data_IF_403365352929
#
_entry.id   IF_403365352929
#
_cell.length_a   1.000
_cell.length_b   1.000
_cell.length_c   1.000
_cell.angle_alpha   90.00
_cell.angle_beta   90.00
_cell.angle_gamma   90.00
#
_symmetry.space_group_name_H-M   'P 1'
#
loop_
_entity.id
_entity.type
_entity.pdbx_description
1 polymer ?
#
# COMPACT_ATOMS: atom_id res chain seq x y z
N UNK A 1 11.55 74.88 -35.12
CA UNK A 1 11.23 73.94 -34.49
C UNK A 1 10.56 72.91 -34.79
N UNK A 2 11.67 71.68 -35.17
CA UNK A 2 11.75 70.50 -35.95
C UNK A 2 12.62 69.88 -35.26
N UNK A 3 13.45 69.91 -34.55
CA UNK A 3 14.46 68.83 -34.02
C UNK A 3 13.89 68.55 -32.59
N UNK A 4 12.95 68.85 -31.91
CA UNK A 4 12.20 68.06 -30.27
C UNK A 4 11.88 67.03 -30.91
N UNK A 5 11.05 67.20 -32.12
CA UNK A 5 10.02 65.60 -31.85
C UNK A 5 10.89 64.65 -32.41
N UNK A 6 11.76 64.54 -33.15
CA UNK A 6 12.40 63.78 -33.63
C UNK A 6 13.59 62.94 -32.52
N UNK A 7 13.74 63.77 -31.41
CA UNK A 7 14.92 63.46 -30.67
C UNK A 7 13.41 61.96 -29.16
N UNK A 8 12.17 63.20 -29.45
CA UNK A 8 11.13 62.51 -28.41
C UNK A 8 10.72 60.94 -28.77
N UNK A 9 10.62 60.75 -30.22
CA UNK A 9 10.21 59.66 -31.07
C UNK A 9 11.41 58.61 -30.51
N UNK A 10 12.93 58.92 -30.73
CA UNK A 10 13.97 57.92 -30.60
C UNK A 10 13.93 57.70 -29.32
N UNK A 11 13.53 58.51 -28.40
CA UNK A 11 12.83 58.26 -26.84
C UNK A 11 12.59 57.22 -26.41
N UNK A 12 11.21 57.36 -26.98
CA UNK A 12 9.85 56.39 -26.47
C UNK A 12 10.30 55.27 -27.42
N UNK A 13 10.63 55.03 -28.92
CA UNK A 13 10.90 53.83 -29.31
C UNK A 13 11.91 53.06 -28.41
N UNK A 14 12.96 53.76 -27.78
CA UNK A 14 14.00 53.16 -26.50
C UNK A 14 13.24 52.12 -25.68
N UNK A 15 12.38 53.49 -25.16
CA UNK A 15 11.45 53.13 -23.94
C UNK A 15 10.53 51.60 -23.97
N UNK A 16 10.25 51.53 -25.29
CA UNK A 16 9.13 50.48 -25.47
C UNK A 16 10.04 49.71 -25.73
N UNK A 17 11.13 49.58 -26.35
CA UNK A 17 11.71 48.37 -26.44
C UNK A 17 12.29 47.57 -25.09
N UNK A 18 12.96 48.94 -24.26
CA UNK A 18 13.21 48.31 -22.61
C UNK A 18 12.08 47.66 -22.29
N UNK A 19 10.86 48.32 -22.06
CA UNK A 19 9.45 47.72 -21.62
C UNK A 19 9.49 46.22 -22.32
N UNK A 20 9.45 45.82 -23.66
CA UNK A 20 9.10 44.79 -23.91
C UNK A 20 10.09 43.24 -23.77
N UNK A 21 11.51 44.20 -23.52
CA UNK A 21 12.57 43.39 -23.21
C UNK A 21 12.04 43.01 -21.90
N UNK A 22 12.00 43.87 -20.60
CA UNK A 22 11.63 43.70 -19.48
C UNK A 22 10.27 42.86 -19.55
N UNK A 23 9.58 43.21 -19.94
CA UNK A 23 7.87 42.03 -20.17
C UNK A 23 8.38 40.17 -20.57
N UNK A 24 9.11 40.42 -21.89
CA UNK A 24 9.92 38.88 -21.91
C UNK A 24 10.84 38.59 -20.95
N UNK A 25 11.32 39.38 -20.44
CA UNK A 25 12.38 38.57 -18.98
C UNK A 25 11.63 38.08 -17.98
N UNK A 26 10.28 38.97 -17.75
CA UNK A 26 9.02 39.04 -16.71
C UNK A 26 8.38 37.57 -16.61
N UNK A 27 8.02 37.01 -18.05
CA UNK A 27 7.08 36.02 -18.82
C UNK A 27 8.28 34.40 -19.12
N UNK A 28 9.97 34.76 -19.66
CA UNK A 28 10.80 33.96 -19.07
C UNK A 28 11.22 33.40 -17.84
N UNK A 29 11.18 34.04 -17.05
CA UNK A 29 11.05 34.16 -15.25
C UNK A 29 9.46 33.19 -15.16
N UNK A 30 8.38 33.84 -14.90
CA UNK A 30 7.77 32.94 -14.84
C UNK A 30 7.73 31.54 -15.50
N UNK A 31 7.91 31.77 -16.37
CA UNK A 31 7.44 30.39 -17.27
C UNK A 31 8.70 29.18 -16.70
N UNK A 32 10.20 29.66 -16.42
CA UNK A 32 11.02 28.89 -15.58
C UNK A 32 10.53 28.01 -13.93
N UNK A 33 9.74 29.21 -13.03
CA UNK A 33 9.21 28.98 -12.09
C UNK A 33 8.06 28.11 -12.02
N UNK A 34 7.29 28.09 -12.96
CA UNK A 34 6.25 27.42 -13.52
C UNK A 34 6.95 26.01 -13.83
N UNK A 35 7.63 26.24 -14.43
CA UNK A 35 8.57 24.38 -14.81
C UNK A 35 9.34 23.91 -13.91
N UNK A 36 9.68 24.52 -13.04
CA UNK A 36 10.31 24.17 -11.42
C UNK A 36 9.41 23.36 -10.84
N UNK A 37 8.15 24.32 -10.02
CA UNK A 37 7.11 23.66 -9.54
C UNK A 37 6.40 22.61 -9.80
N UNK A 38 6.08 22.54 -11.48
CA UNK A 38 5.67 21.31 -11.94
C UNK A 38 6.53 19.81 -12.03
N UNK A 39 8.42 20.36 -12.15
CA UNK A 39 8.81 19.22 -12.58
C UNK A 39 8.60 18.38 -10.76
N UNK A 40 9.24 19.76 -9.75
CA UNK A 40 8.74 19.25 -8.20
C UNK A 40 7.63 18.19 -7.71
N UNK A 41 6.70 18.58 -8.19
CA UNK A 41 5.72 18.04 -8.46
C UNK A 41 5.23 16.49 -9.10
N UNK A 42 6.32 16.63 -10.26
CA UNK A 42 5.78 15.40 -11.10
C UNK A 42 7.18 14.49 -10.54
N UNK A 43 8.07 14.96 -10.22
CA UNK A 43 9.57 14.03 -9.32
C UNK A 43 8.53 13.64 -8.07
N UNK A 44 7.98 14.25 -7.47
CA UNK A 44 6.93 13.76 -6.04
C UNK A 44 6.11 13.02 -6.46
N UNK A 45 5.62 12.47 -7.60
CA UNK A 45 4.52 12.14 -8.08
C UNK A 45 5.42 10.45 -8.72
N UNK A 46 6.16 10.76 -9.25
CA UNK A 46 7.25 9.64 -9.55
C UNK A 46 7.74 8.61 -8.49
N UNK A 47 7.96 9.23 -7.83
CA UNK A 47 8.70 8.90 -6.35
C UNK A 47 7.87 8.29 -5.76
N UNK A 48 6.49 8.66 -5.15
CA UNK A 48 5.12 7.71 -4.56
C UNK A 48 4.43 6.99 -5.42
N UNK A 49 5.03 6.47 -7.07
CA UNK A 49 4.43 5.41 -7.89
C UNK A 49 5.69 4.30 -7.61
N UNK A 50 6.98 4.62 -7.35
CA UNK A 50 7.92 3.83 -7.20
C UNK A 50 8.08 3.39 -6.08
N UNK A 51 7.58 3.98 -4.83
CA UNK A 51 7.61 3.73 -3.55
C UNK A 51 6.27 3.11 -3.61
N UNK A 52 5.14 2.76 -4.41
CA UNK A 52 3.98 2.39 -3.96
C UNK A 52 4.66 0.45 -5.19
N UNK A 53 5.09 1.09 -5.99
CA UNK A 53 5.55 -0.39 -6.49
C UNK A 53 6.47 -1.24 -5.78
N UNK A 54 7.85 -0.11 -4.95
CA UNK A 54 8.46 -0.65 -4.36
C UNK A 54 7.76 -1.68 -3.45
N UNK A 55 6.75 -1.29 -2.55
CA UNK A 55 6.45 -1.39 -1.04
C UNK A 55 5.29 -3.10 -1.44
N UNK A 56 4.77 -2.76 -3.18
CA UNK A 56 4.22 -4.03 -3.38
C UNK A 56 4.73 -4.74 -4.13
N UNK A 57 6.41 -4.64 -4.65
CA UNK A 57 7.28 -6.27 -4.77
C UNK A 57 7.89 -6.56 -3.20
N UNK A 58 7.87 -5.98 -2.27
CA UNK A 58 8.62 -5.85 -0.91
C UNK A 58 7.28 -6.66 -0.32
N UNK A 59 5.94 -6.32 -0.24
CA UNK A 59 5.10 -7.10 -0.08
C UNK A 59 5.00 -8.93 -0.90
N UNK A 60 5.38 -8.46 -2.07
CA UNK A 60 5.70 -9.86 -3.11
C UNK A 60 6.70 -10.63 -2.51
N UNK A 61 7.56 -9.80 -1.64
CA UNK A 61 8.93 -10.73 -1.90
C UNK A 61 8.97 -11.31 0.04
N UNK A 62 8.54 -10.70 0.52
CA UNK A 62 8.49 -11.15 2.30
C UNK A 62 7.54 -11.95 3.02
N UNK A 63 7.80 -12.85 3.04
CA UNK A 63 6.88 -13.67 3.80
C UNK A 63 6.02 -13.74 4.63
N UNK A 64 6.74 -13.25 5.68
CA UNK A 64 6.08 -12.31 7.22
C UNK A 64 4.86 -11.00 6.73
N UNK A 65 5.43 -10.52 5.23
CA UNK A 65 4.28 -9.67 5.48
C UNK A 65 3.16 -9.98 4.77
N UNK A 66 3.62 -10.98 3.59
CA UNK A 66 2.51 -11.62 2.68
C UNK A 66 1.70 -12.83 4.28
N UNK A 67 2.29 -13.47 4.87
CA UNK A 67 1.09 -14.26 6.01
C UNK A 67 0.14 -12.93 6.43
N UNK A 68 1.18 -11.80 6.98
CA UNK A 68 0.15 -10.54 7.31
C UNK A 68 -1.31 -10.39 7.03
N UNK A 69 -0.62 -9.99 5.57
CA UNK A 69 -1.70 -9.61 4.57
C UNK A 69 -2.78 -10.68 4.61
N UNK A 70 -2.27 -11.99 4.16
CA UNK A 70 -3.42 -12.76 3.69
C UNK A 70 -4.41 -12.91 5.44
N UNK A 71 -3.77 -13.08 6.70
CA UNK A 71 -4.23 -13.42 7.65
C UNK A 71 -5.25 -12.21 7.45
N UNK A 72 -4.75 -10.97 7.59
CA UNK A 72 -6.00 -9.99 7.61
C UNK A 72 -7.18 -10.16 6.43
N UNK A 73 -6.37 -10.48 5.21
CA UNK A 73 -7.92 -10.37 4.38
C UNK A 73 -8.80 -11.41 4.74
N UNK A 74 -8.50 -12.77 5.26
CA UNK A 74 -9.26 -13.96 5.84
C UNK A 74 -9.97 -13.12 7.19
N UNK A 75 -9.26 -12.77 8.01
CA UNK A 75 -10.20 -12.08 9.23
C UNK A 75 -11.22 -11.00 8.95
N UNK A 76 -10.84 -9.95 7.81
CA UNK A 76 -11.56 -9.16 7.36
C UNK A 76 -12.92 -9.75 6.35
N UNK A 77 -12.97 -10.94 6.24
CA UNK A 77 -13.79 -11.25 5.11
C UNK A 77 -14.81 -12.28 6.12
N UNK A 78 -13.93 -12.65 7.01
CA UNK A 78 -14.99 -13.49 8.09
C UNK A 78 -15.98 -12.49 9.05
N UNK A 79 -15.43 -11.42 9.21
CA UNK A 79 -16.03 -10.45 10.59
C UNK A 79 -17.26 -9.71 9.31
N UNK A 80 -17.04 -9.50 7.91
CA UNK A 80 -17.80 -9.15 7.02
C UNK A 80 -19.26 -9.85 6.85
N UNK A 81 -18.79 -11.07 6.27
CA UNK A 81 -19.88 -12.17 6.02
C UNK A 81 -19.90 -13.44 6.92
N UNK A 82 -19.06 -13.42 7.75
CA UNK A 82 -19.00 -14.61 9.37
C UNK A 82 -18.89 -16.15 8.13
N UNK A 83 -17.89 -16.70 9.47
CA UNK A 83 -17.03 -17.88 9.21
C UNK A 83 -17.92 -19.08 8.01
N UNK A 84 -19.37 -19.00 8.14
CA UNK A 84 -19.91 -20.07 7.30
C UNK A 84 -20.03 -19.59 5.81
N UNK A 85 -19.62 -18.13 5.42
CA UNK A 85 -20.34 -17.30 3.71
C UNK A 85 -19.08 -18.36 3.20
N UNK A 86 -19.71 -18.15 1.72
CA UNK A 86 -19.34 -18.55 0.61
C UNK A 86 -17.86 -17.75 0.50
N UNK A 87 -18.67 -16.34 0.82
CA UNK A 87 -17.08 -15.77 0.58
C UNK A 87 -15.81 -15.87 1.35
N UNK A 88 -16.23 -16.57 2.18
CA UNK A 88 -14.86 -17.07 2.89
C UNK A 88 -14.34 -18.29 2.38
N UNK A 89 -15.28 -18.84 1.93
CA UNK A 89 -14.25 -20.29 1.37
C UNK A 89 -13.47 -20.02 -0.05
N UNK A 90 -14.38 -19.45 -0.91
CA UNK A 90 -13.67 -18.72 -1.83
C UNK A 90 -12.27 -17.93 -1.70
N UNK A 91 -12.48 -16.74 -1.18
CA UNK A 91 -11.13 -15.95 -0.09
C UNK A 91 -10.23 -17.09 0.13
N UNK A 92 -10.60 -18.14 0.81
CA UNK A 92 -9.39 -19.25 1.10
C UNK A 92 -8.79 -20.14 -0.09
N UNK A 93 -9.79 -20.71 -0.88
CA UNK A 93 -9.65 -21.62 -1.99
C UNK A 93 -8.67 -20.63 -3.12
N UNK A 94 -9.22 -19.14 -3.32
CA UNK A 94 -8.02 -18.39 -4.26
C UNK A 94 -7.10 -17.96 -3.60
N UNK A 95 -6.73 -17.89 -2.47
CA UNK A 95 -5.60 -17.90 -1.48
C UNK A 95 -4.61 -19.17 -2.18
N UNK A 96 -5.51 -20.26 -1.67
CA UNK A 96 -4.53 -21.39 -1.73
C UNK A 96 -4.19 -21.99 -3.24
N UNK A 97 -4.65 -21.30 -4.12
CA UNK A 97 -4.32 -21.39 -5.89
C UNK A 97 -3.42 -19.98 -5.88
N UNK A 98 -3.42 -19.41 -5.51
CA UNK A 98 -2.77 -18.10 -6.10
C UNK A 98 -0.99 -18.16 -5.60
N UNK A 99 -1.40 -18.75 -3.99
CA UNK A 99 0.08 -19.56 -3.51
C UNK A 99 0.65 -20.98 -3.53
N UNK A 100 -0.18 -21.87 -4.30
CA UNK A 100 0.11 -23.14 -4.77
C UNK A 100 0.74 -24.08 -3.72
N UNK A 101 -0.24 -23.34 -2.75
CA UNK A 101 -0.45 -24.42 -1.38
C UNK A 101 -1.69 -24.37 -0.73
N UNK A 102 -1.71 -25.33 0.03
CA UNK A 102 -3.50 -25.63 0.70
C UNK A 102 -3.45 -24.96 1.87
N UNK A 103 -3.87 -23.59 2.27
CA UNK A 103 -4.22 -22.84 3.10
C UNK A 103 -5.51 -23.92 4.08
N UNK A 104 -5.07 -24.19 5.04
CA UNK A 104 -5.73 -24.75 6.80
C UNK A 104 -5.95 -23.25 7.29
N UNK A 105 -7.50 -23.22 7.39
CA UNK A 105 -8.03 -22.35 8.84
C UNK A 105 -8.90 -22.89 9.80
N UNK A 106 -8.86 -22.92 10.78
CA UNK A 106 -9.81 -23.10 12.01
C UNK A 106 -10.13 -22.16 12.99
N UNK A 107 -11.55 -21.96 12.81
CA UNK A 107 -12.07 -21.25 13.60
C UNK A 107 -12.80 -21.36 14.80
N UNK A 108 -12.47 -20.80 15.93
CA UNK A 108 -12.57 -21.50 17.46
C UNK A 108 -13.45 -20.39 17.95
N UNK A 109 -14.20 -20.92 18.24
CA UNK A 109 -15.21 -19.96 20.10
C UNK A 109 -15.42 -21.17 21.04
N UNK A 110 -14.87 -20.10 22.22
CA UNK A 110 -14.91 -20.73 23.26
C UNK A 110 -13.69 -21.86 23.28
N UNK A 111 -12.43 -22.05 22.88
CA UNK A 111 -11.74 -23.61 23.00
C UNK A 111 -12.37 -24.82 21.88
N UNK A 112 -13.66 -24.55 21.66
CA UNK A 112 -14.70 -25.56 20.69
C UNK A 112 -14.44 -25.04 18.89
N UNK A 113 -13.95 -25.58 18.38
CA UNK A 113 -13.78 -26.11 16.82
C UNK A 113 -14.96 -25.73 16.21
N UNK A 114 -15.56 -24.20 15.29
CA UNK A 114 -16.39 -23.93 14.99
C UNK A 114 -16.57 -24.36 13.63
N UNK A 115 -15.17 -24.49 12.74
CA UNK A 115 -15.22 -24.74 11.66
C UNK A 115 -14.05 -24.78 11.28
N UNK A 116 -13.73 -25.38 9.61
CA UNK A 116 -12.50 -25.61 9.35
C UNK A 116 -12.18 -25.82 8.05
N UNK A 117 -11.19 -25.16 7.47
CA UNK A 117 -11.09 -25.15 5.97
C UNK A 117 -10.07 -25.98 5.58
N UNK A 118 -10.30 -26.75 3.95
CA UNK A 118 -8.60 -27.60 3.66
C UNK A 118 -8.30 -28.48 4.35
N UNK A 119 -8.68 -28.82 5.87
CA UNK A 119 -7.89 -29.66 6.50
C UNK A 119 -8.41 -31.62 6.31
N UNK A 120 -7.67 -32.19 6.93
CA UNK A 120 -7.78 -33.43 7.14
C UNK A 120 -8.12 -33.97 8.35
N UNK A 121 -8.84 -34.96 8.84
CA UNK A 121 -8.72 -36.24 9.77
C UNK A 121 -7.30 -35.96 11.02
N UNK A 122 -5.80 -35.77 10.34
CA UNK A 122 -4.96 -35.96 10.84
C UNK A 122 -4.42 -34.54 11.54
N UNK A 123 -4.92 -33.52 10.64
CA UNK A 123 -4.44 -31.64 11.02
C UNK A 123 -4.91 -31.41 12.26
N UNK A 124 -6.59 -31.77 12.18
CA UNK A 124 -7.60 -31.52 12.99
C UNK A 124 -7.47 -32.48 14.75
N UNK A 125 -6.56 -33.57 14.29
CA UNK A 125 -6.06 -34.10 16.10
C UNK A 125 -4.66 -32.99 16.07
N UNK A 126 -4.12 -32.60 15.71
CA UNK A 126 -2.81 -31.95 15.83
C UNK A 126 -3.51 -30.81 16.03
N UNK A 127 -4.09 -30.25 16.00
CA UNK A 127 -4.48 -28.68 16.06
C UNK A 127 -5.92 -28.80 17.37
N UNK A 128 -6.27 -29.55 17.43
CA UNK A 128 -7.32 -30.22 18.71
C UNK A 128 -5.87 -30.05 20.19
N UNK A 129 -5.08 -30.61 20.05
CA UNK A 129 -3.76 -31.33 20.87
C UNK A 129 -3.49 -29.90 21.41
N UNK A 130 -2.90 -29.08 20.17
CA UNK A 130 -2.43 -27.80 20.18
C UNK A 130 -3.36 -26.92 20.98
N UNK A 131 -4.53 -26.61 20.84
CA UNK A 131 -4.86 -25.85 21.32
C UNK A 131 -5.38 -26.44 23.04
N UNK A 132 -5.24 -27.68 23.23
CA UNK A 132 -5.38 -27.68 24.41
C UNK A 132 -4.30 -27.22 25.29
N UNK A 133 -3.37 -27.50 24.73
CA UNK A 133 -2.06 -27.46 25.19
C UNK A 133 -2.06 -25.76 25.46
N UNK A 134 -2.64 -24.97 24.72
CA UNK A 134 -2.04 -23.39 24.67
C UNK A 134 -3.08 -23.25 25.92
N UNK A 135 -4.65 -23.58 26.05
CA UNK A 135 -5.48 -23.61 27.28
C UNK A 135 -4.85 -23.70 28.57
N UNK A 136 -3.67 -24.58 28.91
CA UNK A 136 -3.21 -25.12 29.87
C UNK A 136 -3.08 -23.92 30.84
N UNK A 137 -2.96 -23.89 32.13
CA UNK A 137 -2.64 -22.32 33.05
C UNK A 137 -1.10 -23.28 34.13
N UNK A 138 -0.26 -21.91 34.00
CA UNK A 138 0.74 -22.30 35.10
C UNK A 138 1.81 -23.77 34.88
N UNK A 139 2.30 -24.37 35.83
CA UNK A 139 3.08 -25.78 35.50
C UNK A 139 2.70 -26.07 33.90
N UNK A 140 1.79 -26.48 33.95
CA UNK A 140 1.11 -27.40 33.10
C UNK A 140 1.03 -26.94 31.72
N UNK A 141 0.79 -25.26 31.48
CA UNK A 141 1.13 -24.87 30.42
C UNK A 141 3.04 -24.92 29.91
N UNK A 142 3.79 -24.20 31.05
CA UNK A 142 5.47 -24.34 31.19
C UNK A 142 5.95 -25.90 30.52
N UNK A 143 5.09 -27.06 30.37
CA UNK A 143 5.86 -27.97 30.24
C UNK A 143 4.84 -28.50 28.91
N UNK A 144 3.90 -28.10 28.73
CA UNK A 144 3.66 -28.39 27.21
C UNK A 144 4.47 -27.38 26.54
N UNK A 145 4.77 -26.40 26.78
CA UNK A 145 5.31 -25.34 25.73
C UNK A 145 6.40 -25.97 25.44
N UNK A 146 7.14 -26.92 26.29
CA UNK A 146 8.60 -27.86 25.80
C UNK A 146 8.46 -28.92 24.70
N UNK A 147 7.17 -29.24 24.56
CA UNK A 147 7.08 -30.63 23.88
C UNK A 147 6.11 -30.27 22.46
N UNK A 148 5.87 -28.89 22.33
CA UNK A 148 5.83 -28.21 21.09
C UNK A 148 7.28 -27.65 19.99
#
# INVERSE_FOLDING_TARGET
MSSDIKNNITSFGKLALIFSAVMLLVLAITALQTHLKVSEVFNKHNILETSKETDLLISNTDDKVYAYKLFNLLVETAQRHGIDSKELEEAINRSSENYRTKIKAFFYKNNVLIKSFNCDLEDLKLFETFLIKLNLKGKEFDLAQREL
#
